data_IF_699857060774
#
_entry.id   IF_699857060774
#
_cell.length_a   1.000
_cell.length_b   1.000
_cell.length_c   1.000
_cell.angle_alpha   90.00
_cell.angle_beta   90.00
_cell.angle_gamma   90.00
#
_symmetry.space_group_name_H-M   'P 1'
#
loop_
_entity.id
_entity.type
_entity.pdbx_description
1 polymer ?
#
# COMPACT_ATOMS: atom_id res chain seq x y z
N UNK A 1 -4.22 -9.63 -14.08
CA UNK A 1 -3.18 -10.73 -13.51
C UNK A 1 -3.26 -10.02 -11.96
N UNK A 2 -3.72 -9.03 -11.74
CA UNK A 2 -3.49 -7.79 -10.89
C UNK A 2 -4.41 -6.41 -10.72
N UNK A 3 -4.40 -5.92 -9.35
CA UNK A 3 -5.28 -5.43 -9.34
C UNK A 3 -4.52 -3.86 -8.86
N UNK A 4 -4.80 -2.45 -9.53
CA UNK A 4 -4.17 -1.40 -8.69
C UNK A 4 -5.21 -0.89 -8.64
N UNK A 5 -4.88 -0.01 -6.78
CA UNK A 5 -5.86 0.02 -6.04
C UNK A 5 -5.89 1.74 -5.69
N UNK A 6 -6.33 2.46 -5.97
CA UNK A 6 -6.08 4.11 -5.75
C UNK A 6 -6.44 5.29 -6.96
N UNK A 7 -5.87 6.60 -6.40
CA UNK A 7 -4.71 6.94 -5.45
C UNK A 7 -5.36 6.97 -4.47
N UNK A 8 -4.54 6.50 -3.40
CA UNK A 8 -5.13 6.26 -1.87
C UNK A 8 -4.61 7.61 -1.61
N UNK A 9 -3.87 8.49 -1.37
CA UNK A 9 -3.79 9.71 -1.06
C UNK A 9 -3.29 10.56 -2.67
N UNK A 10 -3.55 11.49 -2.32
CA UNK A 10 -3.03 12.53 -3.21
C UNK A 10 -1.50 12.94 -4.04
N UNK A 11 -1.38 13.05 -5.42
CA UNK A 11 -0.49 13.00 -6.27
C UNK A 11 -0.03 13.49 -7.14
N UNK A 12 1.06 14.31 -7.44
CA UNK A 12 1.30 15.12 -8.63
C UNK A 12 1.57 15.11 -9.89
N UNK A 13 1.57 12.68 -9.78
CA UNK A 13 1.51 12.52 -11.44
C UNK A 13 -0.01 12.15 -12.19
N UNK A 14 -0.87 12.13 -10.88
CA UNK A 14 -2.14 12.91 -11.69
C UNK A 14 -2.92 13.52 -10.73
N UNK A 15 -3.00 14.65 -10.75
CA UNK A 15 -3.84 15.70 -10.08
C UNK A 15 -5.20 15.76 -10.44
N UNK A 16 -5.91 15.43 -11.11
CA UNK A 16 -7.46 15.43 -11.17
C UNK A 16 -7.77 14.49 -10.44
N UNK A 17 -7.25 13.13 -9.99
CA UNK A 17 -7.51 11.96 -9.21
C UNK A 17 -7.69 12.47 -7.69
N UNK A 18 -9.21 12.12 -7.51
CA UNK A 18 -9.79 12.14 -6.18
C UNK A 18 -8.96 11.25 -5.55
N UNK A 19 -8.44 11.12 -4.13
CA UNK A 19 -7.68 9.74 -3.69
C UNK A 19 -8.89 9.45 -3.13
N UNK A 20 -9.04 8.05 -2.89
CA UNK A 20 -10.13 6.89 -2.09
C UNK A 20 -10.16 6.99 -1.03
N UNK A 21 -8.94 6.87 -0.67
CA UNK A 21 -8.64 7.22 0.53
C UNK A 21 -8.09 5.58 1.28
N UNK A 22 -8.36 5.47 2.70
CA UNK A 22 -7.68 4.26 2.95
C UNK A 22 -9.01 3.54 3.70
N UNK A 23 -10.35 3.42 3.57
CA UNK A 23 -11.18 2.81 4.48
C UNK A 23 -12.04 1.72 3.59
N UNK A 24 -11.75 1.75 2.06
CA UNK A 24 -12.06 0.15 1.43
C UNK A 24 -10.87 -0.80 1.31
N UNK A 25 -9.73 -0.45 1.81
CA UNK A 25 -9.01 -0.94 1.03
C UNK A 25 -8.71 -2.18 1.80
N UNK A 26 -9.39 -2.82 2.88
CA UNK A 26 -9.44 -4.21 3.47
C UNK A 26 -10.37 -4.78 2.78
N UNK A 27 -11.83 -3.65 2.76
CA UNK A 27 -13.04 -4.79 1.75
C UNK A 27 -12.45 -5.47 0.67
N UNK A 28 -11.62 -4.34 -0.33
CA UNK A 28 -11.15 -4.61 -1.38
C UNK A 28 -10.64 -6.09 -1.19
N UNK A 29 -9.33 -6.69 -0.53
CA UNK A 29 -8.53 -7.23 -0.51
C UNK A 29 -10.21 -8.40 0.49
N UNK A 30 -10.72 -8.82 0.54
CA UNK A 30 -11.97 -9.37 0.83
C UNK A 30 -12.78 -10.10 -0.07
N UNK A 31 -13.00 -8.85 -1.23
CA UNK A 31 -13.99 -8.92 -2.47
C UNK A 31 -13.59 -9.49 -3.93
N UNK A 32 -11.99 -9.72 -3.94
CA UNK A 32 -11.21 -9.50 -5.02
C UNK A 32 -10.16 -10.77 -4.43
N UNK A 33 -9.91 -11.84 -5.16
CA UNK A 33 -9.52 -12.84 -5.37
C UNK A 33 -7.98 -12.02 -5.90
N UNK A 34 -7.62 -11.80 -6.62
CA UNK A 34 -6.85 -11.11 -7.83
C UNK A 34 -5.72 -10.29 -6.90
N UNK A 35 -4.21 -10.29 -6.82
CA UNK A 35 -3.18 -9.34 -6.09
C UNK A 35 -3.90 -8.20 -6.36
N UNK A 36 -3.90 -7.30 -5.27
CA UNK A 36 -4.51 -5.98 -5.11
C UNK A 36 -3.12 -5.01 -4.48
N UNK A 37 -2.33 -3.69 -5.30
CA UNK A 37 -1.44 -3.30 -5.08
C UNK A 37 -2.08 -1.79 -4.76
N UNK A 38 -1.88 -1.08 -3.20
CA UNK A 38 -2.39 0.07 -3.20
C UNK A 38 -1.10 1.05 -3.31
N UNK A 39 -1.34 1.86 -4.09
CA UNK A 39 -1.02 3.07 -5.25
C UNK A 39 -1.72 4.42 -4.82
N UNK A 40 -0.34 5.43 -5.03
CA UNK A 40 -0.67 6.69 -5.59
C UNK A 40 -0.56 7.28 -4.52
N UNK A 41 0.36 8.08 -4.04
CA UNK A 41 1.01 9.53 -3.04
C UNK A 41 1.24 8.63 -1.78
N UNK A 42 1.57 7.28 -1.91
CA UNK A 42 1.93 6.62 -0.78
C UNK A 42 3.95 6.71 -0.25
N UNK A 43 4.46 6.71 0.56
CA UNK A 43 5.55 6.90 1.02
C UNK A 43 5.89 6.78 2.34
N UNK A 44 7.01 6.69 2.37
CA UNK A 44 7.72 5.72 3.87
C UNK A 44 6.67 6.56 4.96
N UNK A 45 6.66 7.65 4.66
CA UNK A 45 6.07 8.39 6.03
C UNK A 45 4.90 8.47 6.30
N UNK A 46 3.68 7.65 5.62
CA UNK A 46 2.16 7.07 5.53
C UNK A 46 2.44 5.91 5.10
N UNK A 47 3.14 5.06 5.29
CA UNK A 47 3.03 3.44 4.70
C UNK A 47 2.27 2.94 5.84
N UNK A 48 2.94 2.99 7.18
CA UNK A 48 1.74 2.21 7.88
C UNK A 48 0.81 2.53 8.22
N UNK A 49 0.08 3.83 7.58
CA UNK A 49 -1.47 3.83 7.87
C UNK A 49 -2.34 2.80 6.72
N UNK A 50 -1.54 2.70 5.52
CA UNK A 50 -1.65 1.86 4.62
C UNK A 50 -1.79 0.34 4.86
N UNK A 51 -0.76 -0.17 5.23
CA UNK A 51 -0.94 -1.04 5.94
C UNK A 51 -1.90 -1.36 7.61
N UNK A 52 -1.71 -0.52 8.04
CA UNK A 52 -2.84 -0.52 9.15
C UNK A 52 -4.18 -0.26 8.65
N UNK A 53 -4.82 -0.35 7.56
CA UNK A 53 -5.97 0.37 6.71
C UNK A 53 -5.99 -1.51 5.90
N UNK A 54 -4.79 -2.59 5.99
CA UNK A 54 -4.99 -4.14 5.69
C UNK A 54 -4.25 -4.18 4.18
N UNK A 55 -3.44 -3.23 3.38
CA UNK A 55 -2.76 -3.28 2.66
C UNK A 55 -1.98 -4.34 2.39
N UNK A 56 -1.50 -5.17 1.78
CA UNK A 56 -0.67 -6.58 1.41
C UNK A 56 0.51 -5.88 1.02
N UNK A 57 -0.08 -5.07 -0.17
CA UNK A 57 1.57 -4.57 -1.17
C UNK A 57 1.03 -3.12 -1.29
N UNK A 58 2.16 -2.81 -1.90
CA UNK A 58 1.90 -1.51 -2.40
C UNK A 58 2.72 -0.94 -3.40
N UNK A 59 2.89 0.11 -4.17
CA UNK A 59 3.44 0.71 -5.38
C UNK A 59 3.53 2.13 -4.94
N UNK A 60 5.12 2.45 -4.83
CA UNK A 60 5.82 3.78 -4.58
C UNK A 60 6.88 4.24 -5.62
N UNK A 61 5.99 5.44 -5.96
CA UNK A 61 6.96 5.72 -6.90
C UNK A 61 7.60 6.91 -6.85
N UNK A 62 6.83 8.14 -6.92
CA UNK A 62 7.69 9.37 -6.39
C UNK A 62 8.13 9.83 -4.96
N UNK A 63 7.41 8.84 -4.09
CA UNK A 63 8.06 8.52 -2.66
C UNK A 63 8.73 7.93 -2.50
N UNK A 64 9.59 7.34 -3.43
CA UNK A 64 11.07 6.81 -3.96
C UNK A 64 12.41 7.46 -4.65
N UNK A 65 11.21 7.63 -6.03
CA UNK A 65 12.53 8.52 -7.00
C UNK A 65 13.25 9.86 -6.63
N UNK A 66 12.37 10.59 -5.64
CA UNK A 66 12.58 11.80 -4.89
C UNK A 66 12.94 11.74 -3.71
N UNK A 67 13.30 10.66 -3.17
CA UNK A 67 13.86 10.55 -1.63
C UNK A 67 15.23 11.15 -1.98
N UNK A 68 16.24 11.48 -0.79
CA UNK A 68 17.44 11.84 -0.42
C UNK A 68 18.03 10.66 -0.91
N UNK A 69 17.68 9.60 -0.31
CA UNK A 69 18.59 8.26 -0.25
C UNK A 69 17.53 7.35 -0.73
N UNK A 70 17.49 6.95 -1.93
CA UNK A 70 16.78 5.80 -2.81
C UNK A 70 16.71 4.06 -2.20
N UNK A 71 17.94 3.93 -1.69
CA UNK A 71 18.40 2.78 -1.14
C UNK A 71 17.72 2.74 0.35
N UNK A 72 18.01 4.06 1.03
CA UNK A 72 17.61 3.67 2.61
C UNK A 72 16.06 3.80 2.40
N UNK A 73 15.38 4.59 1.10
CA UNK A 73 13.99 4.94 1.59
C UNK A 73 13.13 3.21 1.07
N UNK A 74 13.83 2.61 0.09
CA UNK A 74 13.44 1.29 -0.48
C UNK A 74 13.31 0.42 0.52
N UNK A 75 14.90 0.19 1.66
CA UNK A 75 14.75 -0.52 2.52
C UNK A 75 14.04 -0.34 3.86
N UNK A 76 13.21 0.74 4.23
CA UNK A 76 12.65 1.14 4.84
C UNK A 76 11.24 1.21 4.94
N UNK A 77 10.93 1.19 3.37
CA UNK A 77 9.56 0.14 2.78
C UNK A 77 9.23 -0.99 2.95
N UNK A 78 10.50 -1.32 2.82
CA UNK A 78 10.45 -3.36 2.68
C UNK A 78 10.45 -3.52 4.29
N UNK A 79 11.22 -2.71 5.49
CA UNK A 79 11.15 -3.28 6.91
C UNK A 79 9.88 -3.05 7.25
N UNK A 80 9.01 -2.27 6.71
CA UNK A 80 7.86 -1.78 7.18
C UNK A 80 6.85 -2.89 6.60
N UNK A 81 6.52 -3.32 5.33
CA UNK A 81 5.86 -4.32 4.75
C UNK A 81 6.34 -5.52 5.25
N UNK A 82 7.24 -6.13 6.05
CA UNK A 82 7.51 -6.75 6.51
C UNK A 82 7.64 -7.20 8.00
N UNK A 83 7.51 -6.16 8.63
CA UNK A 83 7.61 -6.13 10.49
C UNK A 83 5.74 -6.12 10.52
N UNK A 84 5.09 -5.76 9.51
CA UNK A 84 3.69 -5.55 9.79
C UNK A 84 3.05 -6.48 8.95
N UNK A 85 3.25 -7.69 8.61
CA UNK A 85 2.12 -8.62 8.07
C UNK A 85 1.22 -8.72 9.20
N UNK A 86 -0.30 -8.87 8.33
CA UNK A 86 -1.44 -9.01 9.41
C UNK A 86 -0.99 -10.65 9.58
N UNK A 87 -1.19 -10.97 11.01
CA UNK A 87 -1.25 -12.26 11.43
C UNK A 87 -2.06 -13.02 10.05
N UNK A 88 -2.36 -13.93 9.52
CA UNK A 88 -3.36 -14.64 8.85
C UNK A 88 -3.70 -15.71 9.92
N UNK A 89 -4.62 -15.23 10.71
CA UNK A 89 -5.44 -16.83 11.50
C UNK A 89 -5.42 -17.64 10.87
N UNK A 90 -4.89 -18.39 11.14
CA UNK A 90 -5.16 -20.27 10.73
C UNK A 90 -6.36 -19.84 11.11
N UNK A 91 -7.74 -19.62 10.27
CA UNK A 91 -8.95 -20.68 10.42
C UNK A 91 -8.82 -21.24 9.54
N UNK A 92 -7.19 -22.88 9.56
CA UNK A 92 -8.65 -24.56 9.38
C UNK A 92 -9.17 -24.50 10.78
N UNK A 93 -10.05 -24.89 10.26
CA UNK A 93 -11.20 -25.14 11.45
C UNK A 93 -12.23 -26.56 10.21
N UNK A 94 -12.46 -27.77 10.71
CA UNK A 94 -12.46 -28.93 10.83
C UNK A 94 -13.05 -29.61 9.68
#
# INVERSE_FOLDING_TARGET
DYVGFGPIFATPTKPDYQPIGLKDIKQAHLDVNLPIFCIGGIKVDNLEQVIAAGARRVAIVSGLLKAPDITACAHEAKRLLLKLKPQTSNLENP
#
